data_IF_721859426604
#
_entry.id   IF_721859426604
#
_cell.length_a   1.000
_cell.length_b   1.000
_cell.length_c   1.000
_cell.angle_alpha   90.00
_cell.angle_beta   90.00
_cell.angle_gamma   90.00
#
_symmetry.space_group_name_H-M   'P 1'
#
loop_
_entity.id
_entity.type
_entity.pdbx_description
1 polymer ?
#
# COMPACT_ATOMS: atom_id res chain seq x y z
N UNK A 1 23.00 53.87 20.24
CA UNK A 1 23.22 53.21 18.76
C UNK A 1 23.05 52.30 18.97
N UNK A 2 21.68 51.47 18.59
CA UNK A 2 21.87 50.58 18.96
C UNK A 2 21.24 49.40 17.90
N UNK A 3 21.81 48.20 17.58
CA UNK A 3 22.08 47.42 16.64
C UNK A 3 20.72 46.65 16.19
N UNK A 4 20.14 46.96 15.13
CA UNK A 4 18.58 46.06 14.96
C UNK A 4 18.95 44.39 14.53
N UNK A 5 18.46 43.64 15.29
CA UNK A 5 18.41 42.40 15.27
C UNK A 5 17.26 41.81 13.69
N UNK A 6 17.70 40.67 13.23
CA UNK A 6 16.88 40.17 11.86
C UNK A 6 15.39 39.84 12.68
N UNK A 7 14.56 40.35 12.42
CA UNK A 7 13.44 39.93 12.84
C UNK A 7 12.75 38.40 12.34
N UNK A 8 12.82 37.42 13.46
CA UNK A 8 12.48 36.19 13.12
C UNK A 8 10.86 36.51 12.52
N UNK A 9 10.96 36.12 11.28
CA UNK A 9 9.59 36.05 10.50
C UNK A 9 9.07 35.10 11.43
N UNK A 10 7.77 34.97 11.72
CA UNK A 10 6.53 33.72 12.12
C UNK A 10 6.33 33.61 10.39
N UNK A 11 6.58 32.15 10.67
CA UNK A 11 5.61 31.31 9.36
C UNK A 11 4.72 31.07 10.01
N UNK A 12 3.43 32.14 9.92
CA UNK A 12 2.34 30.89 9.96
C UNK A 12 2.57 29.41 9.28
N UNK A 13 1.97 29.03 10.03
CA UNK A 13 1.59 27.33 9.83
C UNK A 13 0.57 27.71 8.83
N UNK A 14 1.10 27.68 7.27
CA UNK A 14 -0.24 27.56 6.09
C UNK A 14 -1.13 26.50 6.23
N UNK A 15 -1.87 26.46 7.08
CA UNK A 15 -3.05 25.82 6.91
C UNK A 15 -3.17 24.60 5.30
N UNK A 16 -2.04 24.13 5.31
CA UNK A 16 -1.59 22.81 4.11
C UNK A 16 -1.64 21.90 4.97
N UNK A 17 -2.43 21.49 6.38
CA UNK A 17 -2.64 20.18 6.83
C UNK A 17 -3.78 19.38 5.86
N UNK A 18 -2.78 18.85 4.75
CA UNK A 18 -3.60 18.11 3.63
C UNK A 18 -3.49 16.75 5.40
N UNK A 19 -5.28 16.53 5.47
CA UNK A 19 -5.02 15.58 6.81
C UNK A 19 -4.10 14.33 6.03
N UNK A 20 -3.19 13.97 7.06
CA UNK A 20 -2.10 13.12 6.77
C UNK A 20 -2.65 11.63 6.01
N UNK A 21 -3.36 12.08 5.13
CA UNK A 21 -3.87 10.54 4.50
C UNK A 21 -2.60 9.68 4.81
N UNK A 22 -3.67 8.35 4.96
CA UNK A 22 -2.82 7.13 5.30
C UNK A 22 -2.04 6.83 4.21
N UNK A 23 -0.72 6.63 4.15
CA UNK A 23 -0.29 5.69 3.22
C UNK A 23 -0.67 4.60 2.65
N UNK A 24 -0.91 4.83 0.77
CA UNK A 24 -1.00 3.56 0.14
C UNK A 24 -0.06 2.40 0.36
N UNK A 25 0.01 1.33 0.37
CA UNK A 25 0.87 -0.23 0.49
C UNK A 25 0.79 -0.91 0.09
N UNK A 26 1.24 -0.95 -1.66
CA UNK A 26 1.20 -2.43 -2.31
C UNK A 26 2.17 -3.54 -1.74
N UNK A 27 1.78 -4.37 -1.13
CA UNK A 27 3.00 -5.84 -1.15
C UNK A 27 2.91 -7.05 -2.03
N UNK A 28 3.83 -7.32 -2.77
CA UNK A 28 3.91 -8.50 -3.94
C UNK A 28 4.50 -9.26 -3.08
N UNK A 29 3.62 -10.86 -3.83
CA UNK A 29 4.44 -12.13 -3.60
C UNK A 29 4.78 -12.62 -5.07
N UNK A 30 6.23 -13.44 -4.88
CA UNK A 30 6.31 -14.01 -6.00
C UNK A 30 7.05 -15.47 -5.17
N UNK A 31 7.01 -16.55 -5.93
CA UNK A 31 7.69 -17.57 -5.78
C UNK A 31 9.07 -17.52 -5.12
N UNK A 32 8.80 -17.68 -3.74
CA UNK A 32 10.00 -17.13 -3.15
C UNK A 32 9.75 -18.48 -1.39
N UNK A 33 11.33 -18.81 -0.86
CA UNK A 33 10.61 -19.54 0.55
C UNK A 33 10.68 -18.30 1.24
N UNK A 34 11.17 -17.01 1.01
CA UNK A 34 10.60 -15.52 1.84
C UNK A 34 9.29 -15.56 1.77
N UNK A 35 8.64 -16.13 0.86
CA UNK A 35 6.41 -15.82 1.03
C UNK A 35 6.10 -16.37 2.20
N UNK A 36 7.36 -17.41 2.72
CA UNK A 36 6.64 -18.11 3.98
C UNK A 36 6.24 -16.65 4.96
N UNK A 37 6.89 -15.77 4.98
CA UNK A 37 6.51 -14.26 6.03
C UNK A 37 5.93 -13.30 5.62
N UNK A 38 5.13 -13.68 4.52
CA UNK A 38 4.12 -12.72 3.76
C UNK A 38 3.01 -12.19 4.51
N UNK A 39 2.57 -12.82 5.11
CA UNK A 39 1.40 -12.54 6.03
C UNK A 39 2.01 -11.80 7.47
N UNK A 40 3.12 -12.04 7.91
CA UNK A 40 3.96 -11.02 9.07
C UNK A 40 3.93 -9.88 8.21
N UNK A 41 4.45 -9.55 7.28
CA UNK A 41 4.91 -8.44 6.67
C UNK A 41 4.05 -7.80 6.36
N UNK A 42 3.10 -8.34 5.88
CA UNK A 42 1.33 -7.28 5.64
C UNK A 42 1.19 -7.12 7.34
N UNK A 43 1.26 -7.31 8.46
CA UNK A 43 1.01 -6.91 9.60
C UNK A 43 1.82 -5.72 9.83
N UNK A 44 2.91 -5.46 9.64
CA UNK A 44 3.89 -4.40 9.74
C UNK A 44 3.62 -3.24 9.38
N UNK A 45 2.79 -3.27 8.01
CA UNK A 45 2.43 -1.81 7.67
C UNK A 45 0.87 -1.63 8.50
N UNK A 46 0.30 -2.45 8.94
CA UNK A 46 -0.86 -2.25 9.58
C UNK A 46 -1.23 -1.21 10.60
N UNK A 47 -2.58 -0.46 10.43
CA UNK A 47 -2.24 0.36 11.19
C UNK A 47 -2.36 1.88 10.96
N UNK A 48 -1.13 2.12 9.69
CA UNK A 48 -0.73 3.39 10.04
C UNK A 48 -0.76 3.45 8.50
N UNK A 49 -0.38 2.19 7.73
CA UNK A 49 -1.43 2.22 6.02
C UNK A 49 -2.36 1.53 5.42
N UNK A 50 -2.52 1.79 4.57
CA UNK A 50 -3.20 1.03 4.29
C UNK A 50 -2.92 0.16 3.13
N UNK A 51 -2.77 -1.58 3.65
CA UNK A 51 -2.19 -2.56 2.61
C UNK A 51 -3.39 -3.06 1.70
N UNK A 52 -2.76 -3.54 0.52
CA UNK A 52 -2.87 -3.87 -0.33
C UNK A 52 -2.19 -5.41 -0.85
N UNK A 53 -2.64 -6.48 -1.26
CA UNK A 53 -1.13 -7.49 -1.37
C UNK A 53 -1.91 -8.03 -2.62
N UNK A 54 -0.67 -8.51 -3.66
CA UNK A 54 -0.76 -9.05 -4.57
C UNK A 54 -0.23 -10.69 -4.48
N UNK A 55 -0.39 -11.29 -5.52
CA UNK A 55 0.67 -12.83 -4.67
C UNK A 55 -0.02 -13.22 -6.37
N UNK A 56 1.42 -13.96 -6.48
CA UNK A 56 1.43 -14.83 -8.16
C UNK A 56 0.57 -16.35 -7.40
N UNK A 57 0.34 -17.16 -8.20
CA UNK A 57 -0.66 -18.44 -8.15
C UNK A 57 0.86 -19.22 -7.28
N UNK A 58 2.00 -19.20 -7.91
CA UNK A 58 2.98 -20.25 -7.68
C UNK A 58 3.35 -19.60 -6.26
N UNK A 59 3.01 -18.62 -5.69
CA UNK A 59 3.45 -17.91 -4.34
C UNK A 59 2.88 -18.61 -3.43
N UNK A 60 1.73 -18.87 -3.58
CA UNK A 60 0.52 -19.57 -2.90
C UNK A 60 1.27 -21.37 -2.28
N UNK A 61 2.29 -21.68 -2.61
CA UNK A 61 2.71 -22.90 -1.79
C UNK A 61 3.52 -22.98 -0.83
N UNK A 62 3.60 -20.87 -0.74
CA UNK A 62 4.80 -20.77 0.32
C UNK A 62 3.58 -20.27 1.44
N UNK A 63 2.72 -19.41 1.09
CA UNK A 63 2.06 -18.09 1.56
C UNK A 63 0.70 -18.94 2.29
N UNK A 64 0.66 -18.87 3.93
CA UNK A 64 -0.57 -19.66 4.98
C UNK A 64 -1.42 -18.12 4.41
N UNK A 65 -2.67 -18.49 3.52
CA UNK A 65 -3.73 -17.39 3.36
C UNK A 65 -4.40 -17.35 4.58
N UNK A 66 -4.74 -18.68 5.56
CA UNK A 66 -5.45 -18.38 6.86
C UNK A 66 -4.78 -17.42 7.30
N UNK A 67 -3.07 -17.13 7.45
CA UNK A 67 -2.84 -16.13 8.79
C UNK A 67 -2.46 -14.75 7.74
N UNK A 68 -3.40 -14.42 6.55
CA UNK A 68 -3.57 -12.81 6.26
C UNK A 68 -4.92 -11.91 7.08
N UNK A 69 -4.39 -11.14 7.39
CA UNK A 69 -4.99 -10.84 8.27
C UNK A 69 -6.80 -10.02 7.43
N UNK A 70 -7.75 -10.19 7.82
CA UNK A 70 -9.14 -10.18 7.56
C UNK A 70 -8.85 -8.64 6.46
N UNK A 71 -8.42 -7.89 6.79
CA UNK A 71 -7.90 -6.62 7.09
C UNK A 71 -6.90 -6.02 5.56
N UNK A 72 -6.62 -7.32 4.78
CA UNK A 72 -5.46 -6.95 3.88
C UNK A 72 -6.47 -7.79 2.65
N UNK A 73 -6.76 -7.09 1.30
CA UNK A 73 -6.67 -7.48 0.05
C UNK A 73 -6.13 -7.90 -0.70
N UNK A 74 -6.87 -9.37 -1.00
CA UNK A 74 -5.24 -10.18 -2.13
C UNK A 74 -5.70 -10.56 -2.94
N UNK A 75 -5.41 -9.73 -4.35
CA UNK A 75 -5.33 -9.97 -5.38
C UNK A 75 -4.64 -10.70 -6.25
N UNK A 76 -4.88 -11.53 -7.14
CA UNK A 76 -4.28 -13.29 -7.65
C UNK A 76 -4.74 -12.37 -9.49
N UNK A 77 -3.84 -13.50 -10.16
CA UNK A 77 -4.12 -13.55 -10.96
C UNK A 77 -5.19 -13.90 -11.72
N UNK A 78 -6.20 -14.52 -10.83
CA UNK A 78 -7.59 -15.22 -11.39
C UNK A 78 -8.90 -13.58 -11.03
N UNK A 79 -8.22 -12.60 -10.22
CA UNK A 79 -8.79 -11.25 -9.98
C UNK A 79 -9.09 -10.75 -11.31
N UNK A 80 -7.78 -10.79 -12.01
CA UNK A 80 -6.96 -9.80 -12.63
C UNK A 80 -8.09 -10.36 -13.80
N UNK A 81 -8.13 -11.62 -14.37
CA UNK A 81 -8.67 -12.39 -15.43
C UNK A 81 -10.46 -11.84 -15.39
N UNK A 82 -10.88 -12.24 -14.21
CA UNK A 82 -12.43 -11.90 -13.55
C UNK A 82 -13.22 -10.30 -13.80
N UNK A 83 -12.21 -9.77 -13.85
CA UNK A 83 -12.40 -8.10 -13.92
C UNK A 83 -12.42 -7.82 -15.13
N UNK A 84 -11.79 -8.17 -16.11
CA UNK A 84 -11.41 -7.98 -17.60
C UNK A 84 -12.24 -8.86 -18.65
N UNK A 85 -13.43 -8.42 -18.73
CA UNK A 85 -14.82 -8.68 -19.33
C UNK A 85 -15.28 -8.30 -20.66
N UNK A 86 -14.92 -6.90 -21.24
CA UNK A 86 -15.02 -6.68 -22.23
C UNK A 86 -13.91 -5.20 -22.09
N UNK A 87 -13.66 -4.84 -23.47
CA UNK A 87 -12.30 -3.92 -24.43
C UNK A 87 -13.12 -2.65 -23.48
N UNK A 88 -12.27 -2.00 -22.08
CA UNK A 88 -12.93 -0.74 -21.47
C UNK A 88 -12.87 -1.15 -19.52
N UNK A 89 -12.82 -2.68 -19.66
CA UNK A 89 -13.15 -2.67 -18.03
C UNK A 89 -12.03 -2.00 -17.49
N UNK A 90 -11.82 -2.00 -16.48
CA UNK A 90 -10.46 -1.22 -15.52
C UNK A 90 -9.52 -2.21 -15.49
N UNK A 91 -7.98 -2.43 -15.40
CA UNK A 91 -7.11 -2.83 -14.96
C UNK A 91 -6.62 -3.25 -13.78
N UNK A 92 -7.20 -4.10 -13.36
CA UNK A 92 -6.18 -4.12 -11.83
C UNK A 92 -5.17 -3.54 -11.65
N UNK A 93 -4.07 -4.01 -12.49
CA UNK A 93 -2.83 -3.49 -12.29
C UNK A 93 -2.34 -2.03 -12.05
N UNK A 94 -3.24 -1.25 -13.10
CA UNK A 94 -3.52 0.51 -12.96
C UNK A 94 -4.12 0.63 -12.00
N UNK A 95 -5.31 0.02 -11.54
CA UNK A 95 -5.65 0.76 -10.12
C UNK A 95 -4.94 0.72 -9.07
N UNK A 96 -3.86 -0.37 -9.14
CA UNK A 96 -2.96 -0.80 -7.95
C UNK A 96 -2.07 0.22 -8.09
N UNK A 97 -1.34 1.16 -9.08
CA UNK A 97 -0.55 2.22 -9.06
C UNK A 97 -0.91 3.42 -8.84
N UNK A 98 -2.39 3.54 -8.82
CA UNK A 98 -2.77 5.12 -8.68
C UNK A 98 -2.69 5.66 -7.21
#
# INVERSE_FOLDING_TARGET
MACAGPGISHREPTQADAALSKPQILLVASTSIAATKFAHLCRRFFGWSEVRAVATKASFHFIDIASLSRDVILYTDEDERSRWNTTGDSLLPIELRG
#
